data_IF_375447614196
#
_entry.id   IF_375447614196
#
_cell.length_a   1.000
_cell.length_b   1.000
_cell.length_c   1.000
_cell.angle_alpha   90.00
_cell.angle_beta   90.00
_cell.angle_gamma   90.00
#
_symmetry.space_group_name_H-M   'P 1'
#
loop_
_entity.id
_entity.type
_entity.pdbx_description
1 polymer ?
#
# COMPACT_ATOMS: atom_id res chain seq x y z
N UNK A 1 14.48 -6.59 -19.18
CA UNK A 1 14.12 -7.33 -17.77
C UNK A 1 13.75 -6.27 -16.82
N UNK A 2 13.30 -6.03 -15.88
CA UNK A 2 13.36 -6.23 -14.25
C UNK A 2 13.74 -4.27 -14.45
N UNK A 3 12.81 -3.27 -14.25
CA UNK A 3 13.11 -2.46 -13.27
C UNK A 3 12.00 -2.67 -12.36
N UNK A 4 12.71 -2.82 -10.90
CA UNK A 4 11.95 -2.78 -10.12
C UNK A 4 12.10 -1.76 -9.15
N UNK A 5 10.84 -0.66 -9.31
CA UNK A 5 11.02 0.62 -8.86
C UNK A 5 11.22 0.65 -7.53
N UNK A 6 12.54 1.07 -7.04
CA UNK A 6 12.61 1.19 -5.81
C UNK A 6 11.46 1.88 -5.10
N UNK A 7 10.36 1.56 -4.12
CA UNK A 7 9.82 2.51 -3.57
C UNK A 7 10.27 3.03 -2.62
N UNK A 8 11.50 3.60 -1.97
CA UNK A 8 12.17 4.57 -1.34
C UNK A 8 12.58 5.66 -2.82
N UNK A 9 12.92 5.47 -3.63
CA UNK A 9 13.24 6.68 -4.66
C UNK A 9 12.25 7.22 -5.56
N UNK A 10 10.99 6.54 -5.62
CA UNK A 10 9.61 7.08 -5.66
C UNK A 10 9.02 8.37 -4.76
N UNK A 11 9.31 8.34 -3.99
CA UNK A 11 8.74 9.46 -2.99
C UNK A 11 10.02 10.24 -3.13
N UNK A 12 11.24 10.20 -3.47
CA UNK A 12 12.07 11.56 -3.87
C UNK A 12 11.68 11.93 -5.07
N UNK A 13 11.16 11.67 -6.30
CA UNK A 13 10.83 11.90 -7.52
C UNK A 13 9.52 12.57 -7.84
N UNK A 14 8.51 12.62 -6.93
CA UNK A 14 6.83 13.44 -7.02
C UNK A 14 6.96 14.47 -6.98
N UNK A 15 8.24 14.83 -7.83
CA UNK A 15 8.06 16.25 -8.21
C UNK A 15 8.85 16.70 -9.57
N UNK A 16 7.78 16.00 -10.42
CA UNK A 16 7.89 16.12 -11.75
C UNK A 16 7.85 14.38 -12.70
N UNK A 17 7.01 14.03 -13.16
CA UNK A 17 6.95 12.83 -14.63
C UNK A 17 6.86 12.06 -14.25
N UNK A 18 6.01 11.48 -15.15
CA UNK A 18 5.56 10.30 -15.44
C UNK A 18 5.90 8.79 -15.10
N UNK A 19 6.02 8.42 -13.43
CA UNK A 19 5.62 7.10 -13.34
C UNK A 19 4.92 6.58 -12.99
N UNK A 20 4.22 5.11 -13.62
CA UNK A 20 3.02 4.77 -13.62
C UNK A 20 2.00 4.78 -12.22
N UNK A 21 0.74 5.34 -12.85
CA UNK A 21 -0.07 5.83 -11.33
C UNK A 21 -0.10 4.76 -11.01
N UNK A 22 0.52 5.08 -9.89
CA UNK A 22 0.17 4.63 -8.06
C UNK A 22 -0.93 5.83 -7.61
N UNK A 23 -1.82 5.84 -7.18
CA UNK A 23 -2.83 6.76 -6.05
C UNK A 23 -1.52 6.39 -5.24
N UNK A 24 -1.23 7.95 -4.83
CA UNK A 24 -0.56 7.87 -3.09
C UNK A 24 -1.36 7.42 -2.33
N UNK A 25 -2.55 7.25 -2.19
CA UNK A 25 -3.33 7.47 -0.95
C UNK A 25 -3.13 5.33 -1.09
N UNK A 26 -2.78 4.91 -2.20
CA UNK A 26 -3.19 3.50 -2.36
C UNK A 26 -1.51 3.03 -1.48
N UNK A 27 -0.39 3.73 -2.22
CA UNK A 27 1.22 3.72 -1.47
C UNK A 27 0.70 3.92 0.38
N UNK A 28 -0.15 4.66 0.47
CA UNK A 28 -0.42 4.94 2.43
C UNK A 28 -0.80 3.87 2.96
N UNK A 29 -2.19 3.53 2.26
CA UNK A 29 -2.52 1.75 1.92
C UNK A 29 -1.72 0.66 2.80
N UNK A 30 -0.92 0.68 1.90
CA UNK A 30 0.29 -0.50 1.73
C UNK A 30 1.41 -0.60 3.02
N UNK A 31 1.87 0.65 3.17
CA UNK A 31 2.38 0.70 4.03
C UNK A 31 1.59 0.75 5.78
N UNK A 32 0.75 1.35 5.47
CA UNK A 32 -0.20 1.83 6.89
C UNK A 32 -0.70 -0.14 7.21
N UNK A 33 -1.11 -0.82 6.49
CA UNK A 33 -1.37 -2.56 6.50
C UNK A 33 -0.50 -3.32 6.84
N UNK A 34 0.85 -2.71 6.44
CA UNK A 34 2.36 -3.26 6.93
C UNK A 34 2.76 -3.56 8.35
N UNK A 35 2.46 -1.89 8.53
CA UNK A 35 2.48 -1.26 9.75
C UNK A 35 2.10 -2.05 10.91
N UNK A 36 0.34 -2.32 10.23
CA UNK A 36 -0.11 -3.50 11.20
C UNK A 36 -0.20 -4.97 11.19
N UNK A 37 0.74 -5.42 11.04
CA UNK A 37 1.39 -6.38 10.58
C UNK A 37 0.53 -7.24 9.75
N UNK A 38 -0.17 -6.68 8.59
CA UNK A 38 -0.42 -7.16 7.26
C UNK A 38 -1.69 -7.83 6.72
N UNK A 39 -2.74 -7.26 8.00
CA UNK A 39 -4.11 -7.47 8.00
C UNK A 39 -4.69 -6.43 8.70
N UNK A 40 -5.59 -5.61 8.78
CA UNK A 40 -6.32 -4.73 9.47
C UNK A 40 -7.26 -4.59 9.12
N UNK A 41 -8.36 -3.98 10.22
CA UNK A 41 -9.65 -3.46 9.84
C UNK A 41 -9.25 -1.59 8.99
N UNK A 42 -10.14 -1.40 8.11
CA UNK A 42 -10.43 -0.48 7.04
C UNK A 42 -10.67 1.14 8.26
N UNK A 43 -10.79 1.15 9.08
CA UNK A 43 -10.86 2.31 10.12
C UNK A 43 -9.55 2.36 10.95
N UNK A 44 -8.78 0.74 11.03
CA UNK A 44 -7.03 0.89 11.94
C UNK A 44 -6.42 1.54 10.46
N UNK A 45 -6.36 1.14 9.53
CA UNK A 45 -5.65 1.64 8.39
C UNK A 45 -5.95 2.96 8.02
N UNK A 46 -7.49 3.89 8.23
CA UNK A 46 -7.29 5.23 8.03
C UNK A 46 -6.67 5.92 9.05
N UNK A 47 -6.65 5.61 10.73
CA UNK A 47 -6.12 5.74 11.60
C UNK A 47 -4.61 5.63 11.46
N UNK A 48 -4.27 4.68 10.87
CA UNK A 48 -2.71 4.64 11.09
C UNK A 48 -2.46 5.51 9.88
N UNK A 49 -2.73 5.83 8.49
CA UNK A 49 -2.36 6.82 8.02
C UNK A 49 -2.85 8.48 8.46
N UNK A 50 -3.69 8.51 8.82
CA UNK A 50 -3.62 9.78 10.04
C UNK A 50 -2.88 9.78 10.88
N UNK A 51 -2.39 9.57 11.92
CA UNK A 51 -1.00 9.22 12.44
C UNK A 51 0.49 9.44 12.10
N UNK A 52 0.13 8.51 11.03
CA UNK A 52 1.47 9.00 9.89
C UNK A 52 1.33 10.59 9.65
N UNK A 53 0.48 10.83 8.86
CA UNK A 53 0.13 12.26 8.55
C UNK A 53 0.64 13.39 9.11
N UNK A 54 -0.01 12.97 10.55
CA UNK A 54 -0.28 14.39 11.33
C UNK A 54 1.21 14.08 12.02
N UNK A 55 1.99 13.40 12.21
CA UNK A 55 3.16 12.75 13.34
C UNK A 55 2.09 12.40 15.07
N UNK A 56 0.85 12.47 15.01
CA UNK A 56 0.64 12.52 16.79
C UNK A 56 -0.39 10.97 15.88
N UNK A 57 -1.00 10.39 17.50
CA UNK A 57 -2.16 9.80 17.38
C UNK A 57 -3.48 10.75 17.40
N UNK A 58 -4.16 9.85 16.59
CA UNK A 58 -5.22 10.86 16.36
C UNK A 58 -6.73 9.92 15.21
N UNK A 59 -7.44 10.00 15.92
CA UNK A 59 -8.91 9.22 14.83
C UNK A 59 -8.37 10.17 13.36
N UNK A 60 -8.76 9.13 12.29
CA UNK A 60 -8.62 9.59 11.05
C UNK A 60 -10.44 10.40 10.41
N UNK A 61 -10.04 11.62 11.01
CA UNK A 61 -11.08 12.62 9.74
C UNK A 61 -12.35 11.59 8.95
N UNK A 62 -13.53 12.41 8.69
CA UNK A 62 -15.12 11.47 8.00
C UNK A 62 -14.05 12.00 6.35
N UNK A 63 -13.70 12.36 5.91
CA UNK A 63 -12.89 13.20 4.61
C UNK A 63 -11.94 12.02 4.18
N UNK A 64 -10.63 12.02 4.95
CA UNK A 64 -9.55 11.31 4.84
C UNK A 64 -10.29 9.46 4.85
N UNK A 65 -10.97 9.25 5.66
CA UNK A 65 -11.89 7.49 5.44
C UNK A 65 -12.65 7.44 4.12
N UNK A 66 -12.97 8.37 4.06
CA UNK A 66 -13.87 8.28 2.52
C UNK A 66 -12.82 8.48 1.31
N UNK A 67 -11.66 8.81 1.42
CA UNK A 67 -10.75 9.03 0.11
C UNK A 67 -9.93 7.82 0.28
N UNK A 68 -9.48 7.49 1.28
CA UNK A 68 -8.79 5.93 1.91
C UNK A 68 -9.76 4.78 1.13
N UNK A 69 -10.94 4.42 1.58
CA UNK A 69 -12.06 3.59 1.23
C UNK A 69 -11.84 3.83 -0.42
N UNK A 70 -12.41 4.93 -0.98
CA UNK A 70 -12.37 5.26 -2.12
C UNK A 70 -11.22 5.07 -3.05
N UNK A 71 -10.04 5.16 -2.76
CA UNK A 71 -8.84 4.54 -3.18
C UNK A 71 -8.66 2.94 -3.01
N UNK A 72 -9.31 2.35 -1.95
CA UNK A 72 -9.06 0.79 -2.45
C UNK A 72 -9.83 0.13 -2.86
N UNK A 73 -11.42 0.29 -3.36
CA UNK A 73 -12.14 0.28 -4.26
C UNK A 73 -12.23 0.23 -5.31
N UNK A 74 -11.20 1.55 -5.90
CA UNK A 74 -10.95 2.17 -7.07
C UNK A 74 -9.68 0.34 -7.79
N UNK A 75 -8.49 0.06 -6.68
CA UNK A 75 -8.33 -0.60 -6.58
C UNK A 75 -8.42 -2.04 -6.95
N UNK A 76 -9.37 -2.25 -6.53
CA UNK A 76 -10.30 -3.34 -6.50
C UNK A 76 -10.70 -3.97 -8.08
N UNK A 77 -11.50 -2.95 -8.27
CA UNK A 77 -11.88 -2.65 -9.53
C UNK A 77 -11.56 -2.87 -10.73
N UNK A 78 -10.19 -1.86 -10.77
CA UNK A 78 -9.00 -2.31 -11.70
C UNK A 78 -8.14 -3.65 -11.87
N UNK A 79 -8.21 -4.18 -10.59
CA UNK A 79 -7.65 -5.45 -10.15
C UNK A 79 -8.68 -6.31 -10.93
N UNK A 80 -10.23 -5.86 -10.68
CA UNK A 80 -11.35 -7.16 -11.47
C UNK A 80 -10.90 -7.07 -13.37
N UNK A 81 -10.29 -5.68 -13.89
CA UNK A 81 -10.60 -5.75 -15.85
C UNK A 81 -9.04 -6.28 -15.44
N UNK A 82 -7.80 -6.69 -15.13
CA UNK A 82 -6.72 -6.98 -15.90
C UNK A 82 -6.18 -8.20 -14.80
N UNK A 83 -5.08 -8.89 -15.43
CA UNK A 83 -4.43 -10.30 -15.08
C UNK A 83 -2.98 -9.79 -14.40
N UNK A 84 -3.53 -9.07 -13.29
CA UNK A 84 -2.07 -8.12 -12.44
C UNK A 84 -2.08 -9.57 -11.38
N UNK A 85 -1.30 -9.57 -10.55
CA UNK A 85 -0.49 -10.30 -9.26
C UNK A 85 -0.97 -9.11 -8.60
N UNK A 86 -2.28 -9.50 -7.28
CA UNK A 86 -2.91 -8.66 -6.53
C UNK A 86 -2.03 -8.51 -5.57
N UNK A 87 -1.64 -6.96 -4.86
CA UNK A 87 -0.82 -6.63 -3.60
C UNK A 87 -1.76 -6.71 -2.40
N UNK A 88 -3.11 -6.55 -2.44
CA UNK A 88 -4.12 -6.40 -1.91
C UNK A 88 -5.38 -7.72 -1.41
N UNK A 89 -6.07 -8.05 -1.20
CA UNK A 89 -6.78 -8.44 -0.70
C UNK A 89 -7.64 -8.55 0.53
N UNK A 90 -9.56 -9.14 0.51
CA UNK A 90 -10.59 -9.07 1.42
C UNK A 90 -10.13 -10.32 1.67
N UNK A 91 -10.02 -10.76 2.91
CA UNK A 91 -10.18 -11.60 3.83
C UNK A 91 -11.20 -12.92 3.78
N UNK A 92 -12.25 -12.05 3.87
CA UNK A 92 -13.31 -12.51 4.41
C UNK A 92 -14.90 -12.28 3.26
N UNK A 93 -14.02 -11.81 1.68
CA UNK A 93 -14.57 -11.91 0.35
C UNK A 93 -14.97 -10.29 0.13
N UNK A 94 -16.28 -10.31 -0.76
CA UNK A 94 -16.36 -9.04 -1.24
C UNK A 94 -17.54 -8.12 0.49
N UNK A 95 -17.35 -6.54 0.59
CA UNK A 95 -17.83 -5.54 1.44
C UNK A 95 -17.45 -5.92 2.44
N UNK A 96 -15.82 -6.81 3.02
CA UNK A 96 -15.34 -6.79 4.00
C UNK A 96 -14.75 -5.49 4.06
N UNK A 97 -14.94 -5.59 5.38
CA UNK A 97 -14.13 -4.06 6.31
C UNK A 97 -12.71 -4.35 6.82
N UNK A 98 -12.44 -5.70 6.57
CA UNK A 98 -10.79 -6.71 7.05
C UNK A 98 -10.06 -6.29 5.60
N UNK A 99 -8.88 -5.65 5.75
CA UNK A 99 -8.06 -5.55 4.43
C UNK A 99 -6.69 -5.97 4.61
N UNK A 100 -5.49 -7.09 3.65
CA UNK A 100 -4.89 -7.84 3.95
C UNK A 100 -3.80 -7.60 2.64
N UNK A 101 -2.76 -7.60 2.59
CA UNK A 101 -1.69 -7.39 2.16
C UNK A 101 -1.73 -9.22 2.03
N UNK A 102 -1.33 -9.61 0.29
CA UNK A 102 -0.97 -10.59 -0.80
C UNK A 102 0.38 -11.05 0.01
N UNK A 103 0.95 -12.37 -0.34
CA UNK A 103 2.52 -12.54 -0.48
C UNK A 103 3.04 -11.28 -1.26
N UNK A 104 2.74 -11.00 -2.02
CA UNK A 104 3.65 -10.58 -3.48
C UNK A 104 3.41 -8.81 -2.59
N UNK A 105 2.30 -8.46 -1.93
CA UNK A 105 2.23 -7.04 -1.17
C UNK A 105 3.34 -7.36 0.12
N UNK A 106 3.41 -8.21 0.78
CA UNK A 106 4.10 -8.43 1.57
C UNK A 106 5.82 -7.95 1.20
N UNK A 107 6.09 -8.58 0.40
CA UNK A 107 7.50 -8.48 -0.32
C UNK A 107 7.66 -7.46 -0.89
N UNK A 108 7.21 -6.58 -1.26
CA UNK A 108 7.29 -5.01 -1.69
C UNK A 108 7.98 -4.31 -0.37
N UNK A 109 8.03 -4.93 1.28
CA UNK A 109 8.70 -4.31 2.53
C UNK A 109 9.71 -5.35 2.48
N UNK A 110 9.77 -6.12 2.13
CA UNK A 110 10.95 -6.73 2.33
C UNK A 110 12.51 -5.94 1.70
N UNK A 111 13.52 -6.32 2.45
CA UNK A 111 14.97 -5.98 2.36
C UNK A 111 15.03 -7.20 1.02
N UNK A 112 15.96 -6.07 0.15
CA UNK A 112 16.03 -7.08 -1.33
C UNK A 112 17.61 -7.78 -0.30
N UNK A 113 17.33 -9.09 -1.23
CA UNK A 113 18.07 -10.11 -0.56
C UNK A 113 19.74 -9.63 -0.76
N UNK A 114 20.64 -9.32 -0.04
CA UNK A 114 21.76 -8.77 -0.23
C UNK A 114 22.58 -9.61 -0.98
N UNK A 115 22.97 -9.06 -2.52
CA UNK A 115 23.72 -9.67 -3.45
C UNK A 115 24.81 -9.84 -2.49
N UNK A 116 25.02 -11.41 -2.59
CA UNK A 116 26.70 -11.72 -1.60
C UNK A 116 27.47 -11.06 -2.30
N UNK A 117 28.15 -10.11 -1.49
CA UNK A 117 29.35 -9.94 -2.27
C UNK A 117 30.56 -11.27 -1.82
N UNK A 118 30.19 -11.84 -3.47
CA UNK A 118 31.59 -12.65 -3.46
C UNK A 118 33.15 -12.04 -3.61
N UNK A 119 33.61 -12.01 -2.35
CA UNK A 119 34.97 -11.72 -2.36
C UNK A 119 36.07 -12.56 -2.93
N UNK A 120 36.36 -12.77 -4.28
CA UNK A 120 38.04 -13.64 -4.71
C UNK A 120 38.68 -13.56 -3.51
#
# INVERSE_FOLDING_TARGET
MGAVVSYFEHKRRVGGGRARHIDPVMVEILEALHALGGCAHRQAVADQIALRRSGRPCPAEAALRTEVYAAFDVYLNWLASRKAVPLLWLPLGAGSYRWALTLAGQQLFQPAPAAGRTVR
#
